data_IF_213615571802
#
_entry.id   IF_213615571802
#
_cell.length_a   1.000
_cell.length_b   1.000
_cell.length_c   1.000
_cell.angle_alpha   90.00
_cell.angle_beta   90.00
_cell.angle_gamma   90.00
#
_symmetry.space_group_name_H-M   'P 1'
#
loop_
_entity.id
_entity.type
_entity.pdbx_description
1 polymer ?
#
# COMPACT_ATOMS: atom_id res chain seq x y z
N UNK A 1 -17.93 -16.15 -12.34
CA UNK A 1 -18.63 -15.22 -11.46
C UNK A 1 -20.35 -15.73 -11.76
N UNK A 2 -21.16 -16.07 -11.16
CA UNK A 2 -22.06 -15.74 -11.10
C UNK A 2 -22.87 -14.33 -12.03
N UNK A 3 -22.39 -13.50 -12.36
CA UNK A 3 -22.89 -12.71 -13.55
C UNK A 3 -23.88 -13.01 -14.72
N UNK A 4 -24.12 -14.33 -15.29
CA UNK A 4 -24.60 -15.30 -15.99
C UNK A 4 -26.14 -15.56 -15.51
N UNK A 5 -26.18 -15.88 -14.26
CA UNK A 5 -27.43 -16.74 -13.55
C UNK A 5 -28.22 -15.71 -12.73
N UNK A 6 -28.84 -14.61 -13.40
CA UNK A 6 -30.02 -14.21 -12.47
C UNK A 6 -31.09 -14.77 -11.97
N UNK A 7 -30.72 -15.97 -11.89
CA UNK A 7 -32.16 -16.97 -11.12
C UNK A 7 -31.49 -17.56 -9.70
N UNK A 8 -30.12 -17.29 -9.91
CA UNK A 8 -29.36 -18.17 -8.45
C UNK A 8 -29.60 -17.15 -7.31
N UNK A 9 -30.11 -17.17 -6.23
CA UNK A 9 -30.11 -16.51 -4.66
C UNK A 9 -28.70 -15.97 -4.57
N UNK A 10 -28.86 -14.81 -4.06
CA UNK A 10 -27.62 -13.88 -3.31
C UNK A 10 -26.78 -14.89 -1.96
N UNK A 11 -27.44 -15.29 -1.41
CA UNK A 11 -27.83 -16.71 -0.57
C UNK A 11 -26.42 -17.66 -0.84
N UNK A 12 -26.28 -17.91 -1.92
CA UNK A 12 -25.32 -18.76 -2.77
C UNK A 12 -23.86 -18.30 -2.82
N UNK A 13 -23.23 -16.76 -2.63
CA UNK A 13 -22.47 -16.21 -2.15
C UNK A 13 -21.90 -16.03 -0.23
N UNK A 14 -22.90 -16.99 0.26
CA UNK A 14 -22.56 -16.81 1.62
C UNK A 14 -21.42 -17.78 1.58
N UNK A 15 -20.97 -18.68 1.07
CA UNK A 15 -20.04 -19.50 1.41
C UNK A 15 -18.59 -18.73 1.22
N UNK A 16 -18.39 -17.43 0.92
CA UNK A 16 -17.57 -16.50 0.47
C UNK A 16 -17.33 -16.07 2.25
N UNK A 17 -18.48 -15.51 2.41
CA UNK A 17 -18.19 -14.55 3.78
C UNK A 17 -17.45 -14.79 5.05
N UNK A 18 -17.27 -16.34 5.19
CA UNK A 18 -16.03 -16.69 6.16
C UNK A 18 -14.75 -16.03 5.72
N UNK A 19 -14.27 -16.34 4.45
CA UNK A 19 -13.45 -16.14 3.85
C UNK A 19 -13.02 -14.43 3.84
N UNK A 20 -14.34 -13.49 3.39
CA UNK A 20 -14.12 -12.32 3.61
C UNK A 20 -14.00 -11.55 5.23
N UNK A 21 -14.76 -12.01 5.99
CA UNK A 21 -14.30 -11.83 7.26
C UNK A 21 -12.86 -11.59 7.53
N UNK A 22 -12.26 -12.92 7.73
CA UNK A 22 -10.89 -13.47 7.44
C UNK A 22 -10.02 -12.24 7.23
N UNK A 23 -10.56 -12.09 6.11
CA UNK A 23 -9.55 -10.58 5.12
C UNK A 23 -9.84 -9.19 6.04
N UNK A 24 -10.96 -8.98 6.25
CA UNK A 24 -11.11 -7.74 6.96
C UNK A 24 -10.50 -7.92 8.32
N UNK A 25 -10.03 -9.06 9.36
CA UNK A 25 -9.55 -9.08 10.27
C UNK A 25 -7.95 -8.91 10.39
N UNK A 26 -7.81 -9.56 8.97
CA UNK A 26 -5.90 -9.23 8.68
C UNK A 26 -5.83 -7.90 8.52
N UNK A 27 -6.41 -7.14 8.25
CA UNK A 27 -6.78 -6.06 7.80
C UNK A 27 -6.96 -4.81 8.66
N UNK A 28 -7.99 -5.49 9.70
CA UNK A 28 -8.32 -4.93 10.78
C UNK A 28 -9.90 -3.82 10.79
N UNK A 29 -10.48 -3.97 10.14
CA UNK A 29 -11.77 -3.57 9.84
C UNK A 29 -13.00 -4.38 9.44
N UNK A 30 -12.72 -5.54 10.91
CA UNK A 30 -14.07 -6.32 11.63
C UNK A 30 -15.46 -5.61 12.06
N UNK A 31 -14.82 -4.34 12.44
CA UNK A 31 -15.62 -3.47 13.24
C UNK A 31 -16.61 -2.59 11.74
N UNK A 32 -15.64 -3.08 11.05
CA UNK A 32 -16.64 -1.68 9.39
C UNK A 32 -17.11 -2.60 8.47
N UNK A 33 -17.36 -4.07 9.12
CA UNK A 33 -17.74 -4.91 8.25
C UNK A 33 -18.85 -4.89 7.29
N UNK A 34 -20.03 -3.85 7.81
CA UNK A 34 -21.24 -3.41 7.45
C UNK A 34 -21.68 -2.18 6.93
N UNK A 35 -20.13 -1.52 6.85
CA UNK A 35 -19.85 0.26 6.74
C UNK A 35 -20.02 0.25 5.09
N UNK A 36 -21.06 1.06 4.70
CA UNK A 36 -20.77 1.71 3.36
C UNK A 36 -19.21 2.23 2.87
N UNK A 37 -18.16 1.13 2.01
CA UNK A 37 -17.50 1.81 1.57
C UNK A 37 -17.19 3.80 1.27
N UNK A 38 -18.29 4.18 1.01
CA UNK A 38 -17.94 5.53 0.61
C UNK A 38 -17.58 6.46 2.37
N UNK A 39 -18.34 5.43 3.08
CA UNK A 39 -18.38 6.54 4.70
C UNK A 39 -17.01 6.26 4.98
N UNK A 40 -16.37 4.99 4.95
CA UNK A 40 -15.03 4.96 5.31
C UNK A 40 -14.11 5.79 5.60
N UNK A 41 -13.34 6.34 6.73
CA UNK A 41 -12.13 7.01 6.54
C UNK A 41 -10.91 6.58 5.87
N UNK A 42 -10.47 7.73 5.07
CA UNK A 42 -9.10 7.36 3.67
C UNK A 42 -8.03 6.50 4.19
N UNK A 43 -7.47 6.39 5.54
CA UNK A 43 -6.73 5.12 5.87
C UNK A 43 -7.64 3.89 5.83
N UNK A 44 -8.86 3.67 6.10
CA UNK A 44 -9.38 2.69 5.82
C UNK A 44 -10.26 2.10 4.86
N UNK A 45 -10.42 3.09 4.10
CA UNK A 45 -10.47 2.61 2.83
C UNK A 45 -9.01 2.22 1.74
N UNK A 46 -7.94 2.50 2.23
CA UNK A 46 -7.02 2.08 1.49
C UNK A 46 -6.48 0.51 1.87
N UNK A 47 -6.54 0.58 3.63
CA UNK A 47 -6.99 -0.94 4.10
C UNK A 47 -7.74 -1.79 3.52
N UNK A 48 -8.68 -1.32 3.31
CA UNK A 48 -10.02 -2.10 2.24
C UNK A 48 -9.48 -2.75 1.11
N UNK A 49 -8.83 -1.70 0.56
CA UNK A 49 -7.77 -2.16 -0.89
C UNK A 49 -6.90 -2.92 -1.08
N UNK A 50 -5.95 -2.62 -0.02
CA UNK A 50 -5.60 -4.08 0.33
C UNK A 50 -6.26 -5.35 0.94
N UNK A 51 -7.10 -5.87 1.53
CA UNK A 51 -7.93 -6.58 1.69
C UNK A 51 -8.22 -6.94 0.52
N UNK A 52 -8.87 -6.30 -0.68
CA UNK A 52 -9.11 -6.79 -1.95
C UNK A 52 -8.31 -7.66 -2.62
N UNK A 53 -6.76 -6.99 -2.62
CA UNK A 53 -5.26 -7.38 -3.35
C UNK A 53 -5.50 -8.99 -2.87
N UNK A 54 -5.25 -8.73 -1.17
CA UNK A 54 -4.85 -10.24 -0.42
C UNK A 54 -5.91 -10.98 -0.80
N UNK A 55 -6.91 -11.12 -0.97
CA UNK A 55 -7.96 -11.98 -1.18
C UNK A 55 -8.05 -12.39 -2.82
N UNK A 56 -7.09 -12.15 -4.03
CA UNK A 56 -6.50 -12.56 -4.93
C UNK A 56 -4.89 -13.99 -4.70
N UNK A 57 -4.94 -13.76 -3.63
CA UNK A 57 -3.77 -14.40 -3.17
C UNK A 57 -2.36 -14.03 -3.77
N UNK A 58 -1.77 -12.83 -4.12
CA UNK A 58 -0.98 -12.87 -4.98
C UNK A 58 0.32 -13.48 -4.40
N UNK A 59 1.24 -14.01 -5.23
CA UNK A 59 3.10 -13.98 -4.73
C UNK A 59 3.48 -12.78 -4.81
N UNK A 60 3.32 -11.27 -5.63
CA UNK A 60 3.88 -10.38 -5.77
C UNK A 60 2.65 -9.29 -5.63
N UNK A 61 3.01 -8.39 -4.89
CA UNK A 61 1.98 -6.91 -4.80
C UNK A 61 2.65 -5.93 -5.49
N UNK A 62 2.43 -4.94 -5.94
CA UNK A 62 2.69 -3.99 -6.26
C UNK A 62 1.62 -3.00 -5.73
N UNK A 63 2.19 -2.26 -5.30
CA UNK A 63 1.32 -0.63 -4.46
C UNK A 63 2.64 0.28 -4.75
N UNK A 64 1.35 1.41 -5.14
CA UNK A 64 1.75 2.87 -5.88
C UNK A 64 1.32 3.39 -4.87
N UNK A 65 2.26 4.23 -4.41
CA UNK A 65 2.26 5.07 -3.25
C UNK A 65 1.15 5.18 -2.12
N UNK A 66 1.42 3.79 -1.17
CA UNK A 66 0.29 3.81 -0.51
C UNK A 66 -0.34 4.74 0.77
N UNK A 67 0.98 5.51 1.04
CA UNK A 67 1.14 6.26 2.40
C UNK A 67 0.44 7.70 1.41
N UNK A 68 0.40 7.99 0.34
CA UNK A 68 0.51 9.26 -0.46
C UNK A 68 -0.99 9.69 0.33
N UNK A 69 -0.90 11.14 0.56
CA UNK A 69 -2.08 11.94 1.22
C UNK A 69 -2.72 11.71 2.42
N UNK A 70 -2.06 10.73 3.35
CA UNK A 70 -2.78 10.90 4.69
C UNK A 70 -2.24 11.36 5.54
N UNK A 71 -2.61 11.26 6.82
CA UNK A 71 -2.33 12.04 8.22
C UNK A 71 -1.09 11.38 8.41
N UNK A 72 -0.39 11.35 9.60
CA UNK A 72 0.77 10.58 10.10
C UNK A 72 0.18 9.32 10.86
N UNK A 73 -0.58 9.31 11.46
CA UNK A 73 -1.81 8.52 12.46
C UNK A 73 -2.13 7.35 11.41
N UNK A 74 -2.14 7.77 10.28
CA UNK A 74 -2.82 6.96 9.36
C UNK A 74 -1.75 6.52 8.36
N UNK A 75 -0.31 6.90 8.06
CA UNK A 75 0.90 6.33 7.76
C UNK A 75 0.75 5.34 8.20
N UNK A 76 1.34 5.86 9.58
CA UNK A 76 1.88 4.51 10.14
C UNK A 76 0.87 3.41 10.77
N UNK A 77 -0.27 3.27 10.61
CA UNK A 77 -1.51 2.00 10.60
C UNK A 77 -1.20 1.98 9.24
N UNK A 78 -1.31 2.19 7.90
CA UNK A 78 -1.01 1.26 7.01
C UNK A 78 0.55 0.76 6.21
N UNK A 79 1.31 1.60 6.86
CA UNK A 79 3.01 1.11 7.08
C UNK A 79 2.43 -0.18 7.98
N UNK A 80 2.10 -0.49 9.22
CA UNK A 80 2.34 -1.38 9.79
C UNK A 80 1.38 -2.34 9.38
N UNK A 81 0.07 -2.05 8.49
CA UNK A 81 -0.85 -3.24 7.37
C UNK A 81 0.35 -3.92 6.88
N UNK A 82 1.03 -2.76 6.05
CA UNK A 82 1.45 -3.43 4.82
C UNK A 82 2.81 -4.68 5.36
N UNK A 83 3.40 -4.34 6.40
CA UNK A 83 4.66 -4.93 6.51
C UNK A 83 4.14 -6.34 7.58
N UNK A 84 2.85 -6.11 7.97
CA UNK A 84 1.51 -7.32 8.81
C UNK A 84 1.58 -8.19 7.53
N UNK A 85 1.00 -7.74 6.21
CA UNK A 85 0.78 -8.58 5.08
C UNK A 85 1.98 -9.00 4.09
N UNK A 86 2.97 -8.30 4.20
CA UNK A 86 4.35 -8.72 3.79
C UNK A 86 4.75 -10.26 4.03
N UNK A 87 4.50 -10.30 5.48
CA UNK A 87 4.84 -11.59 5.49
C UNK A 87 4.64 -12.73 4.80
N UNK A 88 5.22 -13.58 3.99
CA UNK A 88 5.32 -14.81 3.07
C UNK A 88 4.90 -13.95 1.80
N UNK A 89 5.02 -12.93 1.23
CA UNK A 89 4.78 -12.27 -0.21
C UNK A 89 5.93 -11.36 -0.64
N UNK A 90 6.27 -11.22 -1.81
CA UNK A 90 6.97 -10.15 -2.27
C UNK A 90 6.05 -8.95 -2.40
N UNK A 91 7.02 -7.60 -1.72
CA UNK A 91 5.90 -6.31 -2.49
C UNK A 91 6.91 -5.56 -3.14
N UNK A 92 7.17 -4.77 -3.65
CA UNK A 92 7.13 -3.71 -5.28
C UNK A 92 6.50 -2.85 -4.38
N UNK A 93 7.54 -1.72 -4.03
CA UNK A 93 6.42 -0.26 -3.50
C UNK A 93 6.90 1.11 -4.11
N UNK A 94 6.64 1.67 -4.78
CA UNK A 94 6.96 2.96 -5.21
C UNK A 94 6.29 4.02 -3.75
N UNK A 95 7.46 4.82 -3.39
CA UNK A 95 6.90 5.50 -2.46
C UNK A 95 7.75 6.66 -1.90
N UNK A 96 7.66 7.94 -1.55
CA UNK A 96 8.03 9.04 -2.02
C UNK A 96 8.43 9.47 0.21
N UNK A 97 7.92 8.71 0.97
CA UNK A 97 7.94 9.09 2.37
C UNK A 97 9.75 8.00 2.66
N UNK A 98 10.26 8.64 3.36
CA UNK A 98 11.61 7.89 3.37
C UNK A 98 11.54 7.71 4.93
N UNK A 99 10.69 8.16 5.86
CA UNK A 99 10.33 7.25 7.55
C UNK A 99 9.47 5.60 6.92
N UNK A 100 8.61 5.90 6.06
CA UNK A 100 8.19 4.59 5.55
C UNK A 100 8.70 3.74 4.67
N UNK A 101 9.66 3.84 3.97
CA UNK A 101 10.80 3.30 3.20
C UNK A 101 11.73 2.80 4.10
N UNK A 102 11.96 3.23 5.07
CA UNK A 102 12.94 2.99 6.32
C UNK A 102 12.08 1.93 7.05
N UNK A 103 11.71 1.85 7.08
CA UNK A 103 10.67 1.23 8.81
C UNK A 103 10.06 -0.09 7.90
N UNK A 104 10.43 -0.11 6.57
CA UNK A 104 9.51 -1.59 5.66
C UNK A 104 10.53 -2.52 5.01
N UNK A 105 11.36 -1.34 3.98
CA UNK A 105 11.94 -1.85 3.05
C UNK A 105 13.25 -2.72 3.58
N UNK A 106 13.44 -4.24 2.79
CA UNK A 106 14.28 -4.65 3.06
C UNK A 106 15.73 -3.94 1.70
N UNK A 107 15.02 -3.74 0.96
CA UNK A 107 16.24 -2.85 -0.39
C UNK A 107 15.35 -2.08 -1.05
N UNK A 108 16.32 -1.29 -1.32
CA UNK A 108 15.98 0.30 -1.96
C UNK A 108 16.31 0.48 -3.32
N UNK A 109 15.59 0.99 -4.33
CA UNK A 109 16.42 1.67 -5.48
C UNK A 109 15.74 2.75 -5.95
N UNK A 110 16.47 2.92 -5.74
CA UNK A 110 16.55 5.24 -6.26
C UNK A 110 16.68 4.92 -8.38
N UNK A 111 15.57 5.82 -8.31
CA UNK A 111 15.22 5.93 -10.05
C UNK A 111 15.33 7.56 -10.09
N UNK A 112 16.36 8.03 -11.11
CA UNK A 112 16.45 9.23 -11.56
C UNK A 112 16.35 9.01 -12.90
N UNK A 113 15.66 9.81 -13.82
CA UNK A 113 15.95 10.21 -15.40
C UNK A 113 15.57 8.95 -16.27
N UNK A 114 14.79 8.24 -15.34
CA UNK A 114 14.69 6.45 -16.09
C UNK A 114 16.33 5.57 -15.76
N UNK A 115 17.15 5.75 -15.06
CA UNK A 115 18.24 5.21 -14.48
C UNK A 115 18.23 4.78 -13.08
N UNK A 116 18.73 3.27 -12.64
CA UNK A 116 19.01 3.30 -11.36
C UNK A 116 20.12 4.13 -10.79
N UNK A 117 20.27 5.22 -9.86
CA UNK A 117 21.29 5.89 -9.56
C UNK A 117 21.57 5.34 -8.04
N UNK A 118 20.74 4.32 -7.50
CA UNK A 118 21.42 3.46 -6.39
C UNK A 118 20.41 2.39 -5.90
N UNK A 119 20.88 1.43 -5.27
CA UNK A 119 20.26 0.44 -5.01
C UNK A 119 20.82 -0.58 -3.49
N UNK A 120 19.82 -0.63 -2.81
CA UNK A 120 20.71 -1.41 -1.35
C UNK A 120 19.82 -1.05 -0.57
N UNK A 121 20.12 -1.47 0.63
CA UNK A 121 19.84 -1.02 2.07
C UNK A 121 19.80 -0.08 2.70
N UNK A 122 18.40 0.86 3.18
CA UNK A 122 18.11 2.16 3.62
C UNK A 122 19.46 2.93 4.16
N UNK A 123 19.90 2.04 5.04
CA UNK A 123 21.17 2.57 5.78
C UNK A 123 22.25 3.14 4.63
N UNK A 124 22.88 2.53 4.00
CA UNK A 124 23.73 2.89 2.62
C UNK A 124 22.85 3.54 1.44
N UNK A 125 22.36 3.41 1.02
CA UNK A 125 21.28 4.68 0.15
C UNK A 125 21.12 5.75 0.39
N UNK A 126 20.39 5.96 1.82
CA UNK A 126 20.18 7.33 2.45
C UNK A 126 21.40 7.96 2.30
N UNK A 127 22.69 7.80 2.83
CA UNK A 127 24.20 8.56 2.53
C UNK A 127 24.91 8.69 1.29
N UNK A 128 24.11 8.12 -0.03
CA UNK A 128 24.54 8.16 -1.09
C UNK A 128 24.26 9.56 -1.27
N UNK A 129 25.51 10.41 -1.69
CA UNK A 129 25.35 12.13 -2.12
C UNK A 129 24.33 12.11 -2.79
N UNK A 130 24.88 11.77 -4.07
CA UNK A 130 23.84 11.30 -5.16
C UNK A 130 22.22 10.93 -5.21
N UNK A 131 21.64 10.35 -3.98
CA UNK A 131 20.72 10.35 -3.86
C UNK A 131 20.52 11.60 -2.85
N UNK A 132 20.94 12.01 -2.18
CA UNK A 132 20.74 13.18 -1.30
C UNK A 132 20.13 14.48 -1.93
N UNK A 133 21.49 14.49 -2.90
CA UNK A 133 21.06 15.43 -4.15
C UNK A 133 19.16 15.27 -5.08
N UNK A 134 19.21 13.98 -5.61
CA UNK A 134 17.92 14.02 -6.36
C UNK A 134 16.85 14.06 -5.18
N UNK A 135 16.93 13.76 -3.96
CA UNK A 135 15.60 14.28 -3.18
C UNK A 135 15.77 15.59 -3.07
N UNK A 136 16.71 16.54 -2.44
CA UNK A 136 16.91 17.56 -2.21
C UNK A 136 16.78 18.36 -3.32
N UNK A 137 16.74 18.21 -4.89
CA UNK A 137 16.64 19.03 -5.40
C UNK A 137 14.88 19.05 -6.49
N UNK A 138 14.00 17.60 -5.77
CA UNK A 138 12.62 17.60 -6.34
C UNK A 138 11.84 18.61 -5.59
N UNK A 139 12.48 18.27 -4.04
CA UNK A 139 11.67 19.62 -3.33
C UNK A 139 11.79 21.19 -4.15
N UNK A 140 12.84 21.46 -4.67
CA UNK A 140 12.90 22.62 -5.39
C UNK A 140 12.11 22.81 -6.33
N UNK A 141 11.92 21.57 -6.99
CA UNK A 141 10.87 21.05 -8.33
C UNK A 141 9.49 21.48 -7.99
N UNK A 142 8.91 21.17 -6.95
CA UNK A 142 7.82 21.06 -6.86
C UNK A 142 6.85 22.45 -6.22
N UNK A 143 8.47 23.32 -5.81
CA UNK A 143 8.07 24.90 -5.65
C UNK A 143 7.69 25.75 -7.26
N UNK A 144 8.03 24.97 -8.00
CA UNK A 144 8.36 26.30 -9.58
C UNK A 144 6.91 26.06 -10.59
N UNK A 145 6.51 24.51 -10.18
CA UNK A 145 5.16 24.08 -10.74
C UNK A 145 3.46 24.58 -10.22
N UNK A 146 3.76 25.31 -9.14
CA UNK A 146 2.22 26.26 -9.12
C UNK A 146 2.27 28.26 -9.35
N UNK A 147 2.26 28.21 -11.12
CA UNK A 147 1.85 29.47 -11.02
C UNK A 147 1.03 29.59 -12.34
#
# INVERSE_FOLDING_TARGET
>A
GTAYQFWRSERSLDVLNDRAMELLEQVGLTEFAQTLTVNLPYGRKRALEIATTLAMEPELMLLDEPTQGMGHEDVDRVTQLIRKVSAGRTILMVEHNMSVVSSIADKITVLQRGAILAEGPYAEVSRDPRVMEAYMGTADAELQGAH
#
